data_IF_058291801037
#
_entry.id   IF_058291801037
#
_cell.length_a   1.000
_cell.length_b   1.000
_cell.length_c   1.000
_cell.angle_alpha   90.00
_cell.angle_beta   90.00
_cell.angle_gamma   90.00
#
_symmetry.space_group_name_H-M   'P 1'
#
loop_
_entity.id
_entity.type
_entity.pdbx_description
1 polymer ?
#
# COMPACT_ATOMS: atom_id res chain seq x y z
N UNK A 1 -22.85 -68.83 -18.30
CA UNK A 1 -22.23 -68.59 -17.39
C UNK A 1 -22.93 -68.79 -15.44
N UNK A 2 -22.72 -69.42 -14.91
CA UNK A 2 -23.04 -70.04 -13.80
C UNK A 2 -23.16 -68.80 -13.29
N UNK A 3 -24.63 -68.87 -11.87
CA UNK A 3 -24.52 -67.90 -11.45
C UNK A 3 -23.32 -67.62 -10.48
N UNK A 4 -22.35 -68.58 -9.85
CA UNK A 4 -21.28 -68.99 -8.68
C UNK A 4 -20.37 -68.29 -9.70
N UNK A 5 -20.25 -68.16 -10.60
CA UNK A 5 -19.22 -67.39 -12.04
C UNK A 5 -19.43 -65.56 -11.40
N UNK A 6 -20.78 -65.26 -12.02
CA UNK A 6 -21.35 -63.77 -11.67
C UNK A 6 -21.02 -63.37 -10.71
N UNK A 7 -21.27 -64.14 -9.53
CA UNK A 7 -21.20 -63.73 -7.92
C UNK A 7 -19.81 -63.31 -7.80
N UNK A 8 -19.10 -64.50 -7.51
CA UNK A 8 -17.33 -63.80 -7.69
C UNK A 8 -17.19 -62.83 -8.68
N UNK A 9 -17.33 -62.69 -10.02
CA UNK A 9 -16.73 -61.29 -10.33
C UNK A 9 -17.50 -59.69 -9.82
N UNK A 10 -18.65 -60.10 -9.34
CA UNK A 10 -19.19 -58.88 -8.38
C UNK A 10 -18.65 -58.53 -7.58
N UNK A 11 -18.50 -59.72 -6.55
CA UNK A 11 -17.53 -59.93 -5.12
C UNK A 11 -17.01 -59.15 -5.54
N UNK A 12 -15.49 -59.72 -6.38
CA UNK A 12 -13.98 -59.15 -6.50
C UNK A 12 -13.93 -57.73 -7.05
N UNK A 13 -15.17 -57.36 -7.47
CA UNK A 13 -15.17 -55.95 -8.16
C UNK A 13 -16.09 -54.82 -7.32
N UNK A 14 -16.55 -55.37 -6.64
CA UNK A 14 -17.21 -54.65 -5.22
C UNK A 14 -15.90 -54.35 -4.63
N UNK A 15 -14.98 -55.47 -3.68
CA UNK A 15 -13.98 -55.34 -3.21
C UNK A 15 -12.74 -53.82 -3.55
N UNK A 16 -12.77 -54.96 -4.83
CA UNK A 16 -12.03 -53.57 -5.73
C UNK A 16 -12.34 -52.41 -5.65
N UNK A 17 -13.00 -51.73 -6.12
CA UNK A 17 -13.82 -50.37 -5.51
C UNK A 17 -13.83 -50.16 -3.99
N UNK A 18 -14.21 -50.74 -3.13
CA UNK A 18 -13.78 -50.56 -1.83
C UNK A 18 -12.56 -50.17 -1.36
N UNK A 19 -11.51 -50.83 -1.62
CA UNK A 19 -10.93 -50.77 -1.43
C UNK A 19 -9.58 -49.69 -2.38
N UNK A 20 -10.02 -49.17 -3.38
CA UNK A 20 -10.01 -48.15 -4.11
C UNK A 20 -10.40 -46.80 -3.29
N UNK A 21 -11.20 -46.87 -3.20
CA UNK A 21 -11.92 -45.65 -2.77
C UNK A 21 -11.38 -45.72 -1.28
N UNK A 22 -11.13 -46.58 -0.22
CA UNK A 22 -10.30 -46.43 0.78
C UNK A 22 -9.13 -45.92 0.58
N UNK A 23 -8.27 -46.23 -0.54
CA UNK A 23 -7.04 -45.75 -0.43
C UNK A 23 -6.88 -44.38 -0.90
N UNK A 24 -7.68 -44.27 -1.93
CA UNK A 24 -7.66 -42.44 -2.28
C UNK A 24 -7.91 -42.06 -0.88
N UNK A 25 -9.05 -42.01 0.13
CA UNK A 25 -9.42 -41.74 1.26
C UNK A 25 -7.86 -41.18 1.97
N UNK A 26 -7.49 -42.47 2.35
CA UNK A 26 -6.39 -42.55 3.18
C UNK A 26 -4.84 -41.29 2.48
N UNK A 27 -5.34 -41.29 1.50
CA UNK A 27 -3.93 -40.48 1.00
C UNK A 27 -4.68 -39.29 1.01
N UNK A 28 -5.71 -38.75 0.64
CA UNK A 28 -6.46 -37.33 0.69
C UNK A 28 -6.17 -37.27 2.34
N UNK A 29 -6.42 -37.88 3.28
CA UNK A 29 -6.48 -37.74 4.63
C UNK A 29 -4.76 -37.34 5.03
N UNK A 30 -3.92 -38.05 4.50
CA UNK A 30 -2.70 -37.72 4.42
C UNK A 30 -2.15 -36.40 3.91
N UNK A 31 -2.12 -36.15 2.85
CA UNK A 31 -2.03 -34.83 2.33
C UNK A 31 -2.71 -33.87 2.78
N UNK A 32 -3.75 -34.06 2.72
CA UNK A 32 -5.21 -32.70 3.26
C UNK A 32 -5.39 -32.37 4.65
N UNK A 33 -5.36 -33.46 5.12
CA UNK A 33 -6.24 -33.88 6.91
C UNK A 33 -7.43 -33.35 6.59
N UNK A 34 -8.51 -33.56 7.48
CA UNK A 34 -9.73 -32.92 7.49
C UNK A 34 -10.45 -31.79 6.60
N UNK A 35 -9.46 -31.18 5.97
CA UNK A 35 -9.64 -30.25 5.05
C UNK A 35 -10.11 -29.95 4.22
N UNK A 36 -10.74 -29.19 3.53
CA UNK A 36 -10.76 -29.51 1.62
C UNK A 36 -9.57 -28.97 0.79
N UNK A 37 -8.12 -27.94 1.96
CA UNK A 37 -7.57 -27.00 1.56
C UNK A 37 -6.16 -27.41 0.96
N UNK A 38 -5.88 -28.67 1.63
CA UNK A 38 -4.56 -29.59 1.29
C UNK A 38 -3.51 -28.88 1.45
N UNK A 39 -3.72 -28.02 2.45
CA UNK A 39 -2.91 -27.14 3.17
C UNK A 39 -1.33 -27.96 3.27
N UNK A 40 -1.04 -29.20 4.17
CA UNK A 40 0.49 -29.92 4.54
C UNK A 40 0.82 -29.91 3.37
N UNK A 41 0.11 -30.10 2.09
CA UNK A 41 1.22 -30.76 0.87
C UNK A 41 1.77 -28.96 -0.15
N UNK A 42 0.71 -27.74 0.37
CA UNK A 42 2.25 -26.92 -0.03
C UNK A 42 3.58 -27.07 0.39
N UNK A 43 4.54 -26.56 -0.51
CA UNK A 43 5.65 -26.57 -0.45
C UNK A 43 5.82 -25.33 0.51
N UNK A 44 6.30 -25.40 1.81
CA UNK A 44 7.12 -24.93 2.79
C UNK A 44 7.86 -23.56 2.03
N UNK A 45 7.31 -22.26 1.84
CA UNK A 45 8.32 -21.17 1.23
C UNK A 45 8.97 -21.63 1.48
N UNK A 46 10.28 -21.40 1.09
CA UNK A 46 11.90 -21.59 0.88
C UNK A 46 12.35 -20.29 2.13
N UNK A 47 12.36 -20.43 3.34
CA UNK A 47 12.68 -19.21 4.01
C UNK A 47 14.27 -19.20 4.14
N UNK A 48 14.74 -18.16 3.04
CA UNK A 48 16.24 -17.72 3.79
C UNK A 48 16.47 -17.76 5.23
N UNK A 49 17.56 -18.46 5.95
CA UNK A 49 17.66 -18.14 7.50
C UNK A 49 17.56 -16.43 7.51
N UNK A 50 16.57 -16.06 8.15
CA UNK A 50 16.28 -14.79 8.72
C UNK A 50 17.96 -14.20 9.11
N UNK A 51 18.50 -13.48 8.79
CA UNK A 51 20.10 -13.04 9.10
C UNK A 51 19.83 -12.79 10.41
N UNK A 52 20.29 -13.41 11.36
CA UNK A 52 20.20 -13.18 12.54
C UNK A 52 20.80 -11.82 12.65
N UNK A 53 19.23 -11.06 13.22
CA UNK A 53 19.31 -9.52 13.37
C UNK A 53 20.56 -9.42 14.18
N UNK A 54 22.11 -9.03 14.43
CA UNK A 54 22.01 -8.45 15.05
C UNK A 54 21.82 -7.81 16.23
N UNK A 55 21.45 -7.83 17.25
CA UNK A 55 20.31 -6.79 18.18
C UNK A 55 21.14 -5.68 17.66
N UNK A 56 20.08 -4.98 17.43
CA UNK A 56 20.50 -3.70 17.01
C UNK A 56 20.39 -2.91 18.38
N UNK A 57 21.99 -2.60 19.21
CA UNK A 57 22.11 -1.71 20.33
C UNK A 57 21.98 -0.44 19.77
N UNK A 58 20.90 -0.11 18.97
CA UNK A 58 20.34 1.48 18.81
C UNK A 58 19.83 1.76 20.56
N UNK A 59 20.09 2.96 20.80
CA UNK A 59 19.82 3.38 21.92
C UNK A 59 18.12 2.76 21.64
N UNK A 60 17.41 2.75 22.61
CA UNK A 60 16.08 2.96 22.78
C UNK A 60 15.78 4.18 22.32
N UNK A 61 15.10 4.31 21.25
CA UNK A 61 14.83 5.77 21.46
C UNK A 61 13.91 6.51 22.32
N UNK A 62 15.40 7.03 22.94
CA UNK A 62 14.24 8.32 23.92
C UNK A 62 13.11 8.82 23.03
N UNK A 63 11.92 8.34 23.39
CA UNK A 63 10.94 9.41 23.07
C UNK A 63 11.34 10.73 23.72
N UNK A 64 12.08 11.01 23.31
CA UNK A 64 12.62 12.69 23.54
C UNK A 64 11.31 13.39 23.11
N UNK A 65 10.69 13.35 24.04
CA UNK A 65 9.31 14.31 24.11
C UNK A 65 9.50 15.15 23.12
N UNK A 66 8.32 15.19 22.17
CA UNK A 66 8.07 15.82 20.47
C UNK A 66 8.29 17.21 20.96
N UNK A 67 8.84 17.66 20.25
CA UNK A 67 9.00 19.01 20.78
C UNK A 67 8.13 19.54 20.64
N UNK A 68 7.64 19.99 22.33
CA UNK A 68 6.12 20.85 22.42
C UNK A 68 5.36 22.08 21.40
N UNK A 69 5.30 21.54 20.28
CA UNK A 69 4.53 22.09 19.08
C UNK A 69 3.58 21.35 18.24
N UNK A 70 3.64 20.52 18.74
CA UNK A 70 2.15 19.81 18.21
C UNK A 70 0.48 20.12 18.17
N UNK A 71 0.73 21.34 18.93
CA UNK A 71 -0.27 22.18 18.66
C UNK A 71 -0.84 23.46 17.87
N UNK A 72 -0.02 23.57 16.94
CA UNK A 72 -0.31 24.42 15.42
C UNK A 72 -0.30 23.76 14.13
N UNK A 73 -0.47 22.34 14.39
CA UNK A 73 -0.38 21.63 12.93
C UNK A 73 -1.66 21.49 12.32
N UNK A 74 -1.90 21.44 11.62
CA UNK A 74 -3.37 20.86 11.13
C UNK A 74 -3.51 19.73 10.90
N UNK A 75 -4.33 18.96 10.94
CA UNK A 75 -4.85 17.49 10.63
C UNK A 75 -5.87 17.06 9.78
N UNK A 76 -5.21 16.48 8.26
CA UNK A 76 -6.12 16.56 7.27
C UNK A 76 -5.66 14.85 6.52
N UNK A 77 -6.67 14.51 5.70
CA UNK A 77 -6.43 12.78 5.34
C UNK A 77 -5.72 13.24 4.28
N UNK A 78 -4.48 12.42 4.37
CA UNK A 78 -3.06 11.97 3.43
C UNK A 78 -3.54 12.25 2.04
N UNK A 79 -4.57 11.54 1.44
CA UNK A 79 -5.51 12.07 0.05
C UNK A 79 -5.57 13.17 -0.03
N UNK A 80 -6.58 13.88 0.88
CA UNK A 80 -7.01 15.54 0.82
C UNK A 80 -5.62 16.37 0.71
N UNK A 81 -4.69 16.17 1.33
CA UNK A 81 -3.34 17.27 1.53
C UNK A 81 -2.49 16.43 0.25
N UNK A 82 -2.70 15.65 -0.58
CA UNK A 82 -1.94 15.60 -1.89
C UNK A 82 -3.50 16.76 -2.89
N UNK A 83 -4.30 16.01 -2.64
CA UNK A 83 -5.33 16.89 -3.27
C UNK A 83 -5.41 18.23 -3.90
N UNK A 84 -5.49 18.58 -2.20
CA UNK A 84 -5.06 20.37 -2.38
C UNK A 84 -4.11 21.03 -2.84
N UNK A 85 -2.83 19.85 -2.97
CA UNK A 85 -1.46 20.60 -3.62
C UNK A 85 -1.70 20.37 -4.91
N UNK A 86 -2.08 19.35 -5.41
CA UNK A 86 -2.14 19.07 -6.77
C UNK A 86 -3.19 20.32 -7.60
N UNK A 87 -4.72 20.67 -6.94
CA UNK A 87 -5.55 21.48 -7.50
C UNK A 87 -5.33 22.66 -6.89
N UNK A 88 -3.98 22.83 -6.16
CA UNK A 88 -3.56 24.19 -6.23
C UNK A 88 -2.44 25.03 -7.65
N UNK A 89 -1.99 23.50 -8.16
CA UNK A 89 -1.18 23.71 -9.14
C UNK A 89 -0.03 23.00 -9.46
N UNK A 90 0.39 21.82 -8.06
CA UNK A 90 1.38 20.91 -7.80
C UNK A 90 2.60 22.19 -7.74
N UNK A 91 2.28 23.42 -6.71
CA UNK A 91 3.94 23.85 -6.87
C UNK A 91 5.18 23.54 -5.66
N UNK A 92 6.14 23.58 -5.77
CA UNK A 92 7.37 23.17 -4.88
C UNK A 92 7.08 24.08 -4.20
N UNK A 93 7.39 25.38 -4.26
CA UNK A 93 7.62 26.18 -3.17
C UNK A 93 6.31 27.32 -2.51
N UNK A 94 5.44 27.23 -3.74
CA UNK A 94 4.03 28.05 -3.63
C UNK A 94 3.17 27.49 -2.35
N UNK A 95 2.72 28.61 -1.36
CA UNK A 95 2.12 27.71 -0.44
C UNK A 95 0.45 27.74 -1.01
N UNK A 96 0.19 26.04 -0.41
CA UNK A 96 -1.38 25.94 -0.75
C UNK A 96 -2.72 26.27 0.32
N UNK A 97 -3.85 25.81 0.32
CA UNK A 97 -4.52 26.07 1.43
C UNK A 97 -5.57 24.56 1.08
N UNK A 98 -5.79 24.21 2.48
CA UNK A 98 -6.45 23.13 2.51
C UNK A 98 -7.31 23.04 3.69
N UNK A 99 -8.33 22.49 3.96
CA UNK A 99 -9.79 22.68 5.17
C UNK A 99 -9.33 21.16 5.86
N UNK A 100 -8.71 21.52 7.30
CA UNK A 100 -8.64 20.68 8.46
C UNK A 100 -10.07 20.24 8.64
N UNK A 101 -9.86 18.59 9.32
CA UNK A 101 -10.96 17.89 9.94
C UNK A 101 -11.82 18.81 10.64
N UNK A 102 -11.51 19.88 11.59
CA UNK A 102 -12.31 20.78 12.13
C UNK A 102 -12.85 21.93 10.81
N UNK A 103 -12.63 22.06 10.00
CA UNK A 103 -13.12 23.20 9.25
C UNK A 103 -11.95 24.04 9.35
N UNK A 104 -11.51 24.47 9.87
CA UNK A 104 -10.28 25.52 9.84
C UNK A 104 -9.30 25.29 8.25
N UNK A 105 -9.08 26.76 7.68
CA UNK A 105 -8.51 26.81 6.56
C UNK A 105 -6.98 26.86 7.23
N UNK A 106 -5.92 26.43 6.70
CA UNK A 106 -4.61 25.79 6.80
C UNK A 106 -3.84 26.08 5.48
N UNK A 107 -2.56 26.33 5.53
CA UNK A 107 -1.68 26.91 4.81
C UNK A 107 -0.33 25.53 5.05
N UNK A 108 -0.07 25.37 3.82
CA UNK A 108 0.82 24.19 3.51
C UNK A 108 2.04 24.73 2.36
N UNK A 109 3.13 24.05 2.27
CA UNK A 109 3.90 23.56 0.66
C UNK A 109 4.33 22.06 0.49
N UNK A 110 5.17 22.09 -0.31
CA UNK A 110 5.25 20.80 -1.02
C UNK A 110 6.16 20.32 0.05
N UNK A 111 6.89 20.85 0.99
CA UNK A 111 7.55 20.33 2.13
C UNK A 111 6.85 19.23 3.22
N UNK A 112 5.73 19.87 2.91
CA UNK A 112 4.31 18.88 4.54
C UNK A 112 3.88 17.78 2.93
N UNK A 113 3.89 17.47 1.94
CA UNK A 113 3.67 16.52 0.88
C UNK A 113 4.38 15.44 1.18
N UNK A 114 6.17 16.03 0.48
CA UNK A 114 6.59 14.71 0.48
C UNK A 114 6.58 13.88 1.63
N UNK A 115 6.95 14.02 2.66
CA UNK A 115 6.44 12.82 3.78
C UNK A 115 5.78 11.76 3.04
N UNK A 116 4.64 12.04 2.61
CA UNK A 116 3.12 11.10 2.07
C UNK A 116 4.22 10.10 1.37
N UNK A 117 5.19 10.35 0.39
CA UNK A 117 5.75 9.59 -0.63
C UNK A 117 6.99 8.81 -0.37
N UNK A 118 7.40 9.38 0.64
CA UNK A 118 8.86 9.38 1.24
C UNK A 118 9.67 8.21 2.32
N UNK A 119 8.23 8.46 3.45
CA UNK A 119 8.38 7.65 4.31
C UNK A 119 7.78 6.55 4.65
N UNK A 120 8.08 5.81 5.17
CA UNK A 120 7.37 4.05 5.10
C UNK A 120 6.65 4.26 6.53
N UNK A 121 5.65 3.12 7.03
CA UNK A 121 4.77 3.28 7.43
C UNK A 121 4.04 4.40 7.81
N UNK A 122 3.62 5.13 6.69
CA UNK A 122 2.89 5.98 7.21
C UNK A 122 1.34 5.31 6.30
N UNK A 123 0.94 5.44 5.62
CA UNK A 123 -0.25 4.64 4.97
C UNK A 123 -0.84 3.67 5.57
N UNK A 124 -0.05 2.91 6.29
CA UNK A 124 -0.21 2.23 7.27
C UNK A 124 0.92 1.47 8.12
N UNK A 125 0.66 0.23 8.53
CA UNK A 125 1.45 -0.23 10.01
C UNK A 125 2.26 -1.08 8.70
N UNK A 126 3.27 -1.22 8.77
CA UNK A 126 4.70 -1.97 7.84
C UNK A 126 4.25 -1.51 6.27
N UNK A 127 3.86 -0.70 6.15
CA UNK A 127 3.57 -0.14 4.19
C UNK A 127 5.54 0.39 4.17
N UNK A 128 6.11 -0.01 2.88
CA UNK A 128 6.77 0.62 2.47
C UNK A 128 6.57 2.29 2.18
N UNK A 129 7.32 3.34 1.29
CA UNK A 129 7.55 4.39 0.91
C UNK A 129 7.23 3.97 -0.85
N UNK A 130 6.38 4.95 -1.34
CA UNK A 130 6.60 5.09 -2.69
C UNK A 130 7.59 5.01 -3.13
N UNK A 131 8.31 5.40 -2.73
CA UNK A 131 9.78 6.13 -3.47
C UNK A 131 10.75 4.39 -3.31
N UNK A 132 10.53 3.77 -1.97
CA UNK A 132 11.35 2.16 -2.26
C UNK A 132 11.26 1.41 -3.83
N UNK A 133 9.63 1.22 -3.96
CA UNK A 133 9.55 0.88 -5.60
C UNK A 133 9.51 1.97 -6.89
N UNK A 134 9.14 3.34 -6.49
CA UNK A 134 9.36 4.55 -7.46
C UNK A 134 10.34 5.59 -7.25
N UNK A 135 11.38 5.04 -7.58
CA UNK A 135 12.76 5.87 -7.79
C UNK A 135 13.71 5.29 -8.93
N UNK A 136 14.77 6.42 -8.91
CA UNK A 136 15.59 6.37 -10.23
C UNK A 136 16.95 5.51 -10.07
N UNK A 137 17.23 5.29 -8.60
CA UNK A 137 17.89 4.38 -8.28
C UNK A 137 17.80 2.56 -8.85
N UNK A 138 16.39 2.40 -8.94
CA UNK A 138 16.08 0.79 -9.17
C UNK A 138 16.76 0.21 -10.63
N UNK A 139 17.20 -0.94 -11.04
CA UNK A 139 17.39 -1.33 -11.72
C UNK A 139 16.10 -1.89 -12.52
N UNK A 140 15.33 -2.30 -12.24
CA UNK A 140 13.88 -1.93 -12.57
C UNK A 140 12.55 -0.69 -12.47
N UNK A 141 12.36 0.49 -12.86
CA UNK A 141 11.44 1.33 -11.94
C UNK A 141 10.60 0.51 -12.30
N UNK A 142 9.05 0.07 -11.97
CA UNK A 142 8.19 -0.37 -12.14
C UNK A 142 7.29 1.11 -12.72
N UNK A 143 6.61 0.95 -14.34
CA UNK A 143 5.77 2.29 -14.48
C UNK A 143 6.98 3.25 -14.78
N UNK A 144 7.91 2.92 -14.56
CA UNK A 144 9.40 4.49 -14.93
C UNK A 144 8.97 5.58 -14.37
N UNK A 145 8.61 5.39 -13.09
CA UNK A 145 8.06 6.35 -12.20
C UNK A 145 8.95 6.23 -11.08
N UNK A 146 9.14 7.89 -10.70
CA UNK A 146 9.99 8.44 -9.70
C UNK A 146 9.35 9.46 -8.51
N UNK A 147 9.01 9.00 -7.08
CA UNK A 147 8.21 9.09 -6.00
C UNK A 147 9.17 10.11 -5.13
N UNK A 148 10.14 10.04 -5.24
CA UNK A 148 11.62 10.35 -4.47
C UNK A 148 11.76 12.11 -4.49
N UNK A 149 10.99 12.70 -5.01
CA UNK A 149 11.59 13.90 -5.79
C UNK A 149 10.35 14.61 -6.21
N UNK A 150 10.39 16.11 -5.98
CA UNK A 150 8.99 17.28 -6.69
C UNK A 150 9.31 16.44 -8.10
N UNK A 151 10.82 16.77 -8.79
CA UNK A 151 10.86 16.85 -10.37
C UNK A 151 10.28 15.69 -10.72
N UNK A 152 10.75 14.19 -10.14
CA UNK A 152 10.21 12.98 -10.44
C UNK A 152 8.45 12.93 -10.42
N UNK A 153 8.17 13.41 -9.74
CA UNK A 153 6.73 13.06 -9.35
C UNK A 153 5.65 14.12 -10.54
N UNK A 154 6.53 15.31 -11.26
CA UNK A 154 6.11 15.98 -12.06
C UNK A 154 6.66 15.88 -12.99
N UNK A 155 7.67 14.54 -13.21
CA UNK A 155 8.11 13.79 -14.45
C UNK A 155 7.19 13.35 -15.28
N UNK A 156 5.99 12.31 -13.84
CA UNK A 156 4.95 11.41 -14.23
C UNK A 156 5.84 9.86 -14.33
N UNK A 157 4.38 9.41 -15.06
CA UNK A 157 5.17 7.51 -15.67
C UNK A 157 5.74 7.25 -16.69
N UNK A 158 5.93 6.47 -17.28
CA UNK A 158 5.78 5.70 -18.07
C UNK A 158 6.92 6.32 -19.50
N UNK A 159 7.78 6.98 -18.86
CA UNK A 159 8.83 7.71 -19.51
C UNK A 159 9.64 6.87 -20.41
N UNK A 160 9.54 7.42 -21.93
CA UNK A 160 10.13 6.73 -22.91
C UNK A 160 11.80 7.07 -23.12
N UNK A 161 12.67 6.21 -22.12
CA UNK A 161 13.80 6.35 -21.87
C UNK A 161 14.03 7.94 -21.40
N UNK A 162 15.37 8.50 -21.72
CA UNK A 162 15.81 9.96 -21.56
C UNK A 162 14.74 11.26 -21.59
N UNK A 163 13.57 11.19 -21.60
CA UNK A 163 12.37 12.03 -21.90
C UNK A 163 12.48 12.64 -20.34
N UNK A 164 11.94 14.02 -20.63
CA UNK A 164 11.53 15.02 -19.36
C UNK A 164 10.62 14.69 -18.82
N UNK A 165 9.34 14.57 -19.56
CA UNK A 165 7.86 14.04 -19.04
C UNK A 165 7.43 12.68 -19.75
N UNK A 166 6.80 11.89 -19.18
CA UNK A 166 5.74 11.01 -19.50
C UNK A 166 4.39 11.07 -19.94
N UNK A 167 3.59 10.09 -18.78
CA UNK A 167 2.38 10.12 -18.69
C UNK A 167 1.99 10.66 -17.39
N UNK A 168 1.36 11.79 -17.33
CA UNK A 168 0.72 12.74 -16.04
C UNK A 168 0.07 11.78 -15.00
N UNK A 169 0.59 11.51 -13.82
CA UNK A 169 -0.12 11.52 -12.67
C UNK A 169 -0.76 11.93 -11.65
N UNK A 170 -0.43 13.15 -12.33
CA UNK A 170 -1.78 14.33 -11.48
C UNK A 170 -3.15 14.68 -12.19
N UNK A 171 -3.32 14.58 -13.12
CA UNK A 171 -4.96 15.03 -13.68
C UNK A 171 -4.75 16.29 -13.98
N UNK A 172 -3.57 16.96 -14.78
CA UNK A 172 -3.56 18.04 -15.23
C UNK A 172 -3.98 19.39 -14.13
N UNK A 173 -3.92 19.09 -12.77
CA UNK A 173 -4.49 20.18 -11.52
C UNK A 173 -6.69 19.35 -11.56
N UNK A 174 -6.64 18.53 -11.75
CA UNK A 174 -7.83 17.64 -11.38
C UNK A 174 -7.52 16.42 -10.64
N UNK A 175 -7.34 16.51 -9.12
CA UNK A 175 -6.94 15.41 -8.41
C UNK A 175 -7.82 13.91 -8.57
N UNK A 176 -9.27 14.16 -8.49
CA UNK A 176 -10.03 13.27 -8.70
C UNK A 176 -9.69 12.07 -9.92
N UNK A 177 -9.72 13.24 -11.14
CA UNK A 177 -9.07 12.92 -12.56
C UNK A 177 -7.44 11.90 -12.51
N UNK A 178 -7.07 12.01 -11.54
CA UNK A 178 -5.10 11.95 -11.48
C UNK A 178 -5.04 10.17 -11.40
N UNK A 179 -3.80 10.15 -12.14
CA UNK A 179 -3.62 8.07 -11.46
C UNK A 179 -2.68 7.73 -10.45
N UNK A 180 -2.90 9.35 -9.51
CA UNK A 180 -2.27 8.92 -8.87
C UNK A 180 -3.64 8.44 -7.00
N UNK A 181 -4.49 9.63 -7.54
CA UNK A 181 -5.81 9.34 -6.84
C UNK A 181 -6.45 7.99 -7.38
N UNK A 182 -6.38 7.32 -8.00
CA UNK A 182 -6.77 6.17 -8.68
C UNK A 182 -6.69 5.21 -8.03
N UNK A 183 -5.02 5.37 -8.05
CA UNK A 183 -4.04 4.52 -7.80
C UNK A 183 -4.31 4.60 -5.63
N UNK A 184 -4.45 5.36 -5.17
CA UNK A 184 -4.64 5.50 -3.60
C UNK A 184 -5.89 5.07 -3.07
N UNK A 185 -6.81 5.95 -3.77
CA UNK A 185 -7.92 6.16 -3.20
C UNK A 185 -9.17 4.80 -3.78
N UNK A 186 -8.89 4.69 -5.10
CA UNK A 186 -9.86 4.00 -5.65
C UNK A 186 -9.42 2.42 -5.64
N UNK A 187 -7.99 2.32 -6.10
CA UNK A 187 -7.34 1.15 -6.03
C UNK A 187 -7.30 0.25 -5.24
N UNK A 188 -7.90 -0.55 -4.51
CA UNK A 188 -7.57 -1.85 -3.95
C UNK A 188 -6.28 -2.64 -4.33
N UNK A 189 -5.23 -1.98 -4.96
CA UNK A 189 -4.35 -2.45 -5.41
C UNK A 189 -3.46 -3.66 -4.51
N UNK A 190 -3.65 -5.31 -5.12
CA UNK A 190 -2.56 -6.18 -4.72
C UNK A 190 -1.13 -5.89 -4.87
N UNK A 191 -0.35 -4.85 -4.36
CA UNK A 191 0.60 -4.67 -4.77
C UNK A 191 1.65 -5.43 -4.04
N UNK A 192 2.28 -6.65 -5.15
CA UNK A 192 3.31 -7.55 -4.57
C UNK A 192 4.09 -7.14 -3.39
N UNK A 193 4.15 -8.05 -2.09
CA UNK A 193 4.65 -7.64 -1.31
C UNK A 193 4.40 -6.46 0.18
N UNK A 194 2.61 -6.23 -0.32
CA UNK A 194 1.77 -5.79 0.94
C UNK A 194 0.62 -6.78 1.15
N UNK A 195 0.53 -6.37 2.17
CA UNK A 195 -1.12 -7.13 2.23
C UNK A 195 -2.20 -6.98 2.87
N UNK A 196 -2.22 -5.34 2.77
CA UNK A 196 -2.91 -4.42 2.95
C UNK A 196 -3.68 -3.42 1.95
N UNK A 197 -4.56 -3.01 1.39
CA UNK A 197 -4.45 -1.84 0.57
C UNK A 197 -4.46 -0.59 1.01
N UNK A 198 -4.03 0.45 0.70
CA UNK A 198 -3.75 1.30 1.34
C UNK A 198 -5.09 1.90 1.95
N UNK A 199 -4.90 2.91 2.87
CA UNK A 199 -5.79 2.73 3.91
C UNK A 199 -6.47 4.56 3.01
N UNK A 200 -7.30 4.72 2.66
CA UNK A 200 -7.74 6.07 2.10
C UNK A 200 -7.73 6.97 3.70
N UNK A 201 -8.18 6.42 4.36
CA UNK A 201 -8.00 7.16 6.13
C UNK A 201 -6.79 7.72 6.67
N UNK A 202 -5.81 7.43 6.45
CA UNK A 202 -4.83 8.34 7.04
C UNK A 202 -4.88 9.16 7.23
N UNK A 203 -4.74 9.88 8.45
CA UNK A 203 -4.80 11.01 9.11
C UNK A 203 -3.24 11.52 9.45
N UNK A 204 -3.04 12.35 8.72
CA UNK A 204 -1.84 13.51 9.19
C UNK A 204 -2.08 14.96 9.33
N UNK A 205 -0.64 15.51 10.18
CA UNK A 205 -0.63 16.58 10.71
C UNK A 205 0.49 17.24 9.61
N UNK A 206 -0.01 18.54 9.59
CA UNK A 206 0.56 19.39 7.95
C UNK A 206 0.64 20.71 7.90
N UNK A 207 1.35 21.31 7.83
CA UNK A 207 0.64 22.54 7.34
C UNK A 207 0.41 23.55 8.74
N UNK A 208 0.00 25.04 8.40
CA UNK A 208 -0.18 26.01 9.64
C UNK A 208 -1.86 26.35 9.58
N UNK A 209 -2.49 26.79 10.69
CA UNK A 209 -3.43 27.27 10.55
C UNK A 209 -3.71 28.76 10.61
N UNK A 210 -4.58 28.94 9.21
CA UNK A 210 -4.64 30.77 8.68
C UNK A 210 -5.33 31.30 10.05
N UNK A 211 -4.66 32.37 10.45
CA UNK A 211 -5.10 33.06 11.45
C UNK A 211 -6.82 33.74 10.99
N UNK A 212 -7.84 33.68 11.64
CA UNK A 212 -8.97 34.09 11.70
C UNK A 212 -8.76 35.68 11.69
N UNK A 213 -8.80 36.40 10.32
CA UNK A 213 -8.82 37.36 9.81
C UNK A 213 -10.21 38.12 10.82
N UNK A 214 -9.92 38.10 12.50
CA UNK A 214 -10.81 39.10 12.99
C UNK A 214 -11.75 40.42 12.27
N UNK A 215 -12.48 40.42 12.26
CA UNK A 215 -13.52 41.37 11.41
C UNK A 215 -13.30 42.76 12.07
N UNK A 216 -12.74 43.40 12.00
CA UNK A 216 -12.26 45.30 12.03
C UNK A 216 -13.46 45.30 12.54
N UNK A 217 -14.02 45.67 13.65
CA UNK A 217 -15.42 46.19 13.90
C UNK A 217 -14.77 47.93 13.40
N UNK A 218 -15.53 48.16 12.19
CA UNK A 218 -15.74 49.48 11.96
C UNK A 218 -16.16 50.31 13.00
N UNK A 219 -15.60 51.55 12.95
CA UNK A 219 -16.01 52.64 14.19
C UNK A 219 -17.08 53.32 13.96
#
# INVERSE_FOLDING_TARGET
>A
MNDDVRKYIYGALTVFLVGLLAWVGIVFVNACGMSLTCNRGSALPETTPIPTLIPATLPAMEVEAAPASASDECHVAGVDLIGAWVEAGASDTEAFQFEDVNGQTCEAVFEDVEPLFVNANLWYSGSLSCASCHSVDLAVSPAQLDMSSYEGILAGSRRADDAPQGTDILGGGNWQSSLLYQFIAETKADVPGHDAALSSGLMVYAGTPLSDVNATPTP
#
